data_IF_200108302563
#
_entry.id   IF_200108302563
#
_cell.length_a   1.000
_cell.length_b   1.000
_cell.length_c   1.000
_cell.angle_alpha   90.00
_cell.angle_beta   90.00
_cell.angle_gamma   90.00
#
_symmetry.space_group_name_H-M   'P 1'
#
loop_
_entity.id
_entity.type
_entity.pdbx_description
1 polymer ?
#
# COMPACT_ATOMS: atom_id res chain seq x y z
N UNK A 1 -11.22 -1.56 1.47
CA UNK A 1 -9.99 -2.18 0.76
C UNK A 1 -10.36 -2.51 -0.52
N UNK A 2 -9.05 -3.20 -1.06
CA UNK A 2 -9.50 -3.89 -2.32
C UNK A 2 -10.31 -5.04 -2.03
N UNK A 3 -10.56 -5.59 -3.73
CA UNK A 3 -11.47 -6.79 -3.35
C UNK A 3 -10.60 -7.83 -3.29
N UNK A 4 -11.20 -8.81 -2.67
CA UNK A 4 -9.92 -10.14 -2.15
C UNK A 4 -9.02 -10.80 -3.28
N UNK A 5 -10.16 -10.52 -4.44
CA UNK A 5 -9.71 -11.07 -5.46
C UNK A 5 -8.08 -10.36 -6.20
N UNK A 6 -7.98 -9.16 -6.69
CA UNK A 6 -7.34 -8.28 -7.02
C UNK A 6 -6.30 -8.25 -5.88
N UNK A 7 -6.27 -8.46 -4.65
CA UNK A 7 -5.85 -8.27 -3.99
C UNK A 7 -4.15 -9.67 -3.89
N UNK A 8 -4.96 -11.07 -3.85
CA UNK A 8 -4.43 -12.51 -4.14
C UNK A 8 -4.05 -12.49 -5.65
N UNK A 9 -4.36 -11.81 -6.85
CA UNK A 9 -3.34 -11.74 -7.83
C UNK A 9 -2.40 -11.12 -7.54
N UNK A 10 -2.11 -9.79 -6.61
CA UNK A 10 -0.77 -8.92 -6.04
C UNK A 10 0.09 -9.69 -5.64
N UNK A 11 -0.66 -10.66 -4.42
CA UNK A 11 0.53 -11.50 -3.38
C UNK A 11 0.90 -12.52 -4.01
N UNK A 12 0.13 -13.09 -5.38
CA UNK A 12 0.52 -14.38 -5.82
C UNK A 12 1.70 -13.76 -6.79
N UNK A 13 2.25 -12.17 -7.39
CA UNK A 13 3.05 -12.15 -8.63
C UNK A 13 4.10 -11.33 -7.31
N UNK A 14 3.75 -10.44 -6.46
CA UNK A 14 4.95 -10.03 -5.95
C UNK A 14 4.75 -10.18 -4.15
N UNK A 15 4.29 -11.06 -3.70
CA UNK A 15 4.17 -11.73 -2.24
C UNK A 15 5.26 -13.06 -2.27
N UNK A 16 5.06 -13.36 -1.00
CA UNK A 16 4.01 -13.47 0.16
C UNK A 16 4.09 -11.92 0.50
N UNK A 17 2.96 -11.29 0.72
CA UNK A 17 2.99 -9.67 1.43
C UNK A 17 3.19 -10.63 2.91
N UNK A 18 4.07 -10.01 3.86
CA UNK A 18 4.11 -10.36 5.08
C UNK A 18 3.32 -9.17 6.02
N UNK A 19 2.95 -7.88 5.79
CA UNK A 19 2.44 -6.91 6.74
C UNK A 19 1.47 -6.10 5.57
N UNK A 20 0.14 -5.92 6.18
CA UNK A 20 -0.72 -4.90 5.89
C UNK A 20 -0.38 -3.68 6.59
N UNK A 21 0.11 -2.78 6.16
CA UNK A 21 0.23 -1.39 6.67
C UNK A 21 -0.57 -0.62 7.00
N UNK A 22 -2.27 -0.76 6.74
CA UNK A 22 -3.32 0.02 6.69
C UNK A 22 -5.02 -0.95 7.27
N UNK A 23 -4.88 -1.12 8.34
CA UNK A 23 -6.16 -2.24 8.45
C UNK A 23 -7.24 -1.13 9.77
N UNK A 24 -8.33 -1.17 9.40
CA UNK A 24 -9.56 -1.37 10.67
C UNK A 24 -8.64 -1.59 11.84
N UNK A 25 -9.16 -1.08 12.97
CA UNK A 25 -9.15 -1.96 13.93
C UNK A 25 -9.40 -3.08 14.56
N UNK A 26 -10.69 -3.38 13.99
CA UNK A 26 -11.39 -4.63 14.09
C UNK A 26 -10.55 -5.68 13.08
N UNK A 27 -9.40 -5.01 12.72
CA UNK A 27 -8.92 -6.43 11.61
C UNK A 27 -9.63 -6.70 10.53
N UNK A 28 -11.03 -6.73 10.17
CA UNK A 28 -11.94 -7.59 9.49
C UNK A 28 -11.66 -6.86 7.83
N UNK A 29 -11.01 -6.50 7.74
CA UNK A 29 -10.27 -6.02 6.43
C UNK A 29 -8.68 -6.37 5.84
N UNK A 30 -8.14 -7.35 7.04
CA UNK A 30 -6.75 -7.35 6.40
C UNK A 30 -6.37 -8.04 6.16
N UNK A 31 -5.49 -8.59 5.23
CA UNK A 31 -5.03 -10.04 4.34
C UNK A 31 -3.99 -10.85 4.79
N UNK A 32 -2.94 -9.81 5.80
CA UNK A 32 -1.89 -10.36 6.24
C UNK A 32 -2.11 -10.37 7.45
N UNK A 33 -1.58 -11.73 8.36
CA UNK A 33 -1.57 -11.59 9.90
C UNK A 33 -1.26 -11.09 10.70
N UNK A 34 0.63 -10.57 9.93
CA UNK A 34 0.64 -9.42 10.92
C UNK A 34 -0.05 -7.88 9.96
N UNK A 35 -0.84 -7.02 10.77
CA UNK A 35 -1.10 -5.87 10.13
C UNK A 35 -1.43 -4.92 11.22
N UNK A 36 -1.09 -3.58 10.71
CA UNK A 36 -1.32 -2.16 11.70
C UNK A 36 -2.55 -1.67 11.31
N UNK A 37 -3.42 -1.13 12.46
CA UNK A 37 -4.22 -0.63 12.70
C UNK A 37 -3.92 0.95 13.12
N UNK A 38 -4.75 2.00 13.18
CA UNK A 38 -4.36 3.23 13.37
C UNK A 38 -4.01 3.35 14.73
N UNK A 39 -4.16 2.34 15.88
CA UNK A 39 -3.67 2.34 17.18
C UNK A 39 -2.05 2.25 16.73
N UNK A 40 -1.75 1.15 16.29
CA UNK A 40 -0.21 0.94 15.73
C UNK A 40 0.63 1.47 14.85
N UNK A 41 -0.13 2.68 14.30
CA UNK A 41 0.18 3.65 13.42
C UNK A 41 1.36 3.67 12.71
N UNK A 42 1.19 2.72 10.89
CA UNK A 42 2.20 2.40 10.27
C UNK A 42 3.18 3.51 9.88
N UNK A 43 3.36 5.24 10.10
CA UNK A 43 4.13 6.07 10.41
C UNK A 43 5.27 5.72 10.95
N UNK A 44 5.27 5.04 12.04
CA UNK A 44 6.45 4.87 12.88
C UNK A 44 7.17 3.12 13.21
N UNK A 45 5.91 2.46 12.60
CA UNK A 45 6.64 0.67 12.18
C UNK A 45 7.78 0.42 11.75
N UNK A 46 7.88 -0.76 11.84
CA UNK A 46 9.25 -1.26 11.11
C UNK A 46 9.08 -1.83 9.88
N UNK A 47 9.35 -1.54 9.03
CA UNK A 47 8.88 -2.39 7.42
C UNK A 47 10.18 -3.14 7.00
N UNK A 48 11.72 -3.01 7.81
CA UNK A 48 12.72 -3.22 7.82
C UNK A 48 12.69 -5.23 7.95
N UNK A 49 12.87 -5.51 6.09
CA UNK A 49 13.04 -6.91 6.19
C UNK A 49 11.58 -7.33 5.64
N UNK A 50 10.48 -6.91 5.53
CA UNK A 50 8.95 -7.01 5.31
C UNK A 50 8.91 -6.72 3.42
N UNK A 51 7.65 -7.37 3.32
CA UNK A 51 7.32 -7.30 2.02
C UNK A 51 5.86 -6.70 2.39
N UNK A 52 5.79 -5.44 2.22
CA UNK A 52 4.51 -4.89 2.58
C UNK A 52 3.29 -4.75 1.31
N UNK A 53 2.01 -4.53 1.91
CA UNK A 53 0.75 -4.04 1.83
C UNK A 53 0.56 -2.88 1.83
N UNK A 54 -0.37 -2.25 1.51
CA UNK A 54 -0.76 -0.73 2.04
C UNK A 54 -2.00 -0.31 1.22
N UNK A 55 -3.35 -0.07 1.36
CA UNK A 55 -4.19 0.51 1.14
C UNK A 55 -3.90 1.87 1.85
N UNK A 56 -3.43 2.80 1.60
CA UNK A 56 -2.84 4.04 2.25
C UNK A 56 -3.68 4.98 2.46
N UNK A 57 -4.53 5.85 3.82
CA UNK A 57 -4.94 6.83 3.54
C UNK A 57 -4.32 8.10 3.14
N UNK A 58 -5.44 9.07 2.56
CA UNK A 58 -4.89 9.94 1.66
C UNK A 58 -4.30 11.45 2.68
N UNK A 59 -4.50 11.41 3.65
CA UNK A 59 -4.25 12.11 4.48
C UNK A 59 -2.54 11.91 5.43
N UNK A 60 -2.51 10.43 5.21
CA UNK A 60 -0.77 10.45 6.41
C UNK A 60 -0.09 9.58 4.83
N UNK A 61 -0.12 9.63 3.72
CA UNK A 61 0.31 8.99 2.89
C UNK A 61 1.95 9.09 2.57
N UNK A 62 1.97 10.23 2.53
CA UNK A 62 3.59 10.69 2.14
C UNK A 62 4.26 10.29 3.32
N UNK A 63 3.65 10.26 4.69
CA UNK A 63 4.69 9.98 6.29
C UNK A 63 5.06 8.91 6.30
N UNK A 64 3.21 7.83 5.78
CA UNK A 64 3.81 6.21 5.90
C UNK A 64 5.30 6.06 4.70
N UNK A 65 4.97 6.28 3.29
CA UNK A 65 5.75 6.30 2.45
C UNK A 65 7.46 7.00 2.86
N UNK A 66 7.45 7.70 3.47
CA UNK A 66 8.69 8.60 3.96
C UNK A 66 9.24 6.95 4.89
N UNK A 67 8.80 6.98 6.08
CA UNK A 67 8.83 6.10 7.17
C UNK A 67 8.54 4.65 6.19
N UNK A 68 8.43 4.02 5.16
CA UNK A 68 9.30 2.94 4.33
C UNK A 68 10.70 3.08 3.87
N UNK A 69 10.63 4.46 3.03
CA UNK A 69 12.06 4.51 2.41
C UNK A 69 12.93 4.52 3.55
N UNK A 70 12.78 5.28 4.34
CA UNK A 70 14.01 4.84 5.93
C UNK A 70 14.15 3.83 6.14
N UNK A 71 13.07 2.66 6.36
CA UNK A 71 12.81 1.28 6.64
C UNK A 71 13.88 0.49 5.60
N UNK A 72 13.96 0.44 4.51
CA UNK A 72 14.53 0.90 3.00
C UNK A 72 15.96 0.62 3.06
N UNK A 73 15.99 2.41 3.20
CA UNK A 73 17.31 2.49 3.39
C UNK A 73 18.14 1.66 4.67
N UNK A 74 17.60 1.83 6.17
CA UNK A 74 18.36 0.69 6.62
C UNK A 74 18.76 -0.91 6.65
N UNK A 75 17.95 -1.19 5.82
CA UNK A 75 17.81 -2.73 4.86
C UNK A 75 17.06 -2.69 3.69
N UNK A 76 18.25 -2.45 2.79
CA UNK A 76 17.97 -2.70 1.41
C UNK A 76 17.28 -3.48 1.23
N UNK A 77 17.92 -5.36 1.17
CA UNK A 77 17.26 -6.45 0.93
C UNK A 77 16.43 -7.01 1.69
N UNK A 78 15.24 -7.17 1.36
CA UNK A 78 14.23 -8.07 1.83
C UNK A 78 13.24 -7.15 2.67
N UNK A 79 13.49 -5.46 2.23
CA UNK A 79 12.63 -4.99 2.55
C UNK A 79 11.86 -4.26 1.19
N UNK A 80 10.59 -4.72 0.96
CA UNK A 80 9.76 -4.25 -0.28
C UNK A 80 7.96 -3.73 0.46
N UNK A 81 7.40 -2.95 -0.97
CA UNK A 81 6.42 -2.74 -0.72
C UNK A 81 5.25 -2.51 -2.01
N UNK A 82 3.96 -2.98 -1.92
CA UNK A 82 3.10 -2.74 -2.60
C UNK A 82 2.34 -1.58 -2.04
N UNK A 83 2.24 -0.29 -2.55
CA UNK A 83 1.14 0.83 -2.36
C UNK A 83 -0.02 0.69 -3.20
N UNK A 84 -0.97 0.99 -2.63
CA UNK A 84 -2.12 1.32 -3.78
C UNK A 84 -2.51 3.09 -3.76
N UNK A 85 -2.33 3.43 -4.16
CA UNK A 85 -2.24 5.45 -4.87
C UNK A 85 -3.28 5.39 -5.62
N UNK A 86 -4.25 6.52 -5.20
CA UNK A 86 -4.92 7.42 -6.33
C UNK A 86 -3.96 8.51 -6.79
N UNK A 87 -4.38 8.22 -8.45
CA UNK A 87 -3.75 9.09 -9.31
C UNK A 87 -4.48 10.43 -9.62
N UNK A 88 -4.29 11.33 -8.81
CA UNK A 88 -4.58 12.76 -8.23
C UNK A 88 -3.47 13.46 -8.42
N UNK A 89 -3.13 14.65 -9.68
CA UNK A 89 -2.62 15.67 -9.40
C UNK A 89 -2.84 16.49 -8.69
N UNK A 90 -1.79 16.85 -7.78
CA UNK A 90 -1.21 17.82 -6.82
C UNK A 90 -1.88 17.46 -5.59
N UNK A 91 -2.07 15.65 -5.37
CA UNK A 91 -1.94 15.53 -4.26
C UNK A 91 -0.25 14.57 -3.32
N UNK A 92 0.11 15.30 -2.65
CA UNK A 92 0.85 14.83 -2.26
C UNK A 92 1.83 13.42 -2.15
N UNK A 93 0.98 12.67 -1.60
CA UNK A 93 1.73 11.13 -1.78
C UNK A 93 1.70 10.64 -3.90
N UNK A 94 0.78 11.10 -4.41
CA UNK A 94 0.90 10.89 -5.81
C UNK A 94 2.03 11.98 -6.02
N UNK A 95 2.20 12.45 -6.11
CA UNK A 95 3.97 13.64 -6.73
C UNK A 95 4.91 12.90 -5.77
N UNK A 96 4.95 12.65 -4.80
CA UNK A 96 6.42 12.02 -4.28
C UNK A 96 6.48 10.86 -5.02
N UNK A 97 5.27 10.09 -5.06
CA UNK A 97 5.39 8.59 -5.67
C UNK A 97 6.45 9.18 -7.48
N UNK A 98 5.28 9.78 -8.02
CA UNK A 98 5.81 10.18 -9.34
C UNK A 98 7.35 10.82 -9.27
N UNK A 99 7.39 11.52 -8.73
CA UNK A 99 9.19 12.17 -8.19
C UNK A 99 10.27 11.39 -8.06
N UNK A 100 9.50 10.09 -8.06
CA UNK A 100 11.30 8.83 -7.60
C UNK A 100 10.17 7.71 -8.71
N UNK A 101 11.07 7.81 -9.97
CA UNK A 101 10.34 7.23 -10.69
C UNK A 101 11.34 5.75 -11.13
N UNK A 102 12.63 5.49 -10.18
CA UNK A 102 13.47 4.78 -10.07
C UNK A 102 13.39 4.04 -9.06
N UNK A 103 12.60 4.57 -7.65
CA UNK A 103 12.02 3.65 -6.62
C UNK A 103 10.68 3.40 -6.81
N UNK A 104 9.93 4.35 -7.49
CA UNK A 104 8.47 2.99 -7.56
C UNK A 104 8.45 2.76 -9.09
N UNK A 105 8.25 1.81 -9.64
CA UNK A 105 7.57 1.15 -10.60
C UNK A 105 5.49 0.80 -10.07
N UNK A 106 5.09 1.21 -11.44
CA UNK A 106 3.85 1.07 -11.10
C UNK A 106 3.62 -0.55 -11.76
N UNK A 107 3.15 -1.20 -11.32
CA UNK A 107 2.95 -2.56 -11.33
C UNK A 107 1.77 -3.07 -11.81
N UNK A 108 0.49 -2.03 -11.39
CA UNK A 108 -1.11 -2.46 -11.76
C UNK A 108 -1.55 -0.73 -12.00
N UNK A 109 -2.38 -0.85 -12.94
CA UNK A 109 -3.05 0.47 -13.09
C UNK A 109 -4.52 -0.19 -12.94
N UNK A 110 -5.87 0.65 -12.70
CA UNK A 110 -6.81 0.93 -12.90
C UNK A 110 -7.70 1.96 -13.34
N UNK A 111 -8.45 2.09 -14.73
CA UNK A 111 -8.88 3.75 -14.84
C UNK A 111 -9.62 3.68 -13.54
N UNK A 112 -10.27 5.19 -13.63
CA UNK A 112 -11.46 5.73 -13.05
C UNK A 112 -12.86 4.77 -13.93
N UNK A 113 -13.88 4.52 -12.80
CA UNK A 113 -14.93 4.10 -13.29
C UNK A 113 -14.75 2.20 -12.49
N UNK A 114 -13.48 1.96 -12.13
CA UNK A 114 -13.21 0.53 -11.86
C UNK A 114 -13.89 0.34 -10.21
N UNK A 115 -14.36 -1.04 -10.52
CA UNK A 115 -15.17 -1.72 -8.98
C UNK A 115 -13.98 -2.60 -8.26
N UNK A 116 -13.23 -1.68 -7.76
CA UNK A 116 -12.27 -2.04 -7.07
C UNK A 116 -12.13 -2.16 -5.66
N UNK A 117 -12.83 -1.36 -4.80
CA UNK A 117 -13.13 -1.55 -3.16
C UNK A 117 -14.40 -2.11 -2.86
N UNK A 118 -13.98 -2.99 -1.60
CA UNK A 118 -15.00 -3.69 -0.95
C UNK A 118 -14.60 -3.31 0.64
N UNK A 119 -15.77 -3.62 1.43
CA UNK A 119 -15.45 -3.86 2.79
C UNK A 119 -16.09 -4.50 3.52
N UNK A 120 -15.37 -4.97 4.14
CA UNK A 120 -16.19 -6.36 5.29
C UNK A 120 -17.33 -5.64 5.71
N UNK A 121 -18.27 -6.46 5.99
CA UNK A 121 -19.94 -6.08 6.62
C UNK A 121 -19.16 -5.76 8.27
N UNK A 122 -19.93 -4.94 8.74
CA UNK A 122 -19.42 -5.19 10.07
C UNK A 122 -20.24 -6.35 10.99
N UNK A 123 -21.07 -6.80 10.36
CA UNK A 123 -21.43 -8.30 11.41
C UNK A 123 -21.03 -9.62 10.80
N UNK A 124 -20.12 -9.41 9.72
CA UNK A 124 -19.32 -10.48 9.13
C UNK A 124 -19.84 -11.43 8.07
N UNK A 125 -21.14 -10.82 7.85
CA UNK A 125 -21.64 -11.78 7.17
C UNK A 125 -21.40 -12.09 5.19
N UNK A 126 -19.99 -11.14 4.74
CA UNK A 126 -19.32 -11.08 3.42
C UNK A 126 -19.13 -9.46 3.63
N UNK A 127 -18.39 -9.33 2.29
CA UNK A 127 -18.14 -8.28 1.90
C UNK A 127 -19.42 -7.43 0.96
N UNK A 128 -19.19 -6.01 1.66
CA UNK A 128 -20.12 -5.66 0.12
C UNK A 128 -19.08 -4.33 -0.54
N UNK A 129 -19.56 -4.25 -2.11
CA UNK A 129 -18.66 -3.44 -2.64
C UNK A 129 -19.47 -2.28 -3.10
N UNK A 130 -17.96 -1.46 -2.73
CA UNK A 130 -18.38 0.91 -2.46
C UNK A 130 -18.35 1.28 -3.65
N UNK A 131 -19.16 0.51 -4.72
CA UNK A 131 -19.02 0.84 -6.05
C UNK A 131 -17.75 1.62 -6.81
N UNK A 132 -17.74 1.99 -8.12
CA UNK A 132 -17.23 2.60 -8.89
C UNK A 132 -15.53 3.47 -8.10
N UNK A 133 -14.47 3.41 -8.71
CA UNK A 133 -13.74 4.19 -8.42
C UNK A 133 -13.59 5.69 -9.04
N UNK A 134 -13.73 6.89 -8.19
CA UNK A 134 -14.10 8.12 -8.64
C UNK A 134 -12.32 8.62 -9.43
N UNK A 135 -11.53 8.47 -9.73
CA UNK A 135 -10.08 8.81 -10.22
C UNK A 135 -9.67 7.32 -10.48
N UNK A 136 -8.67 7.33 -11.25
CA UNK A 136 -7.59 6.16 -11.23
C UNK A 136 -6.72 5.87 -10.34
N UNK A 137 -6.66 4.46 -9.84
CA UNK A 137 -5.99 4.08 -8.92
C UNK A 137 -4.96 3.07 -9.62
N UNK A 138 -3.71 3.35 -8.96
CA UNK A 138 -1.96 2.36 -9.01
C UNK A 138 -1.67 1.68 -8.24
N UNK A 139 -1.17 0.47 -8.23
CA UNK A 139 -0.14 -0.05 -7.49
C UNK A 139 1.17 0.82 -7.83
N UNK A 140 1.91 0.53 -6.83
CA UNK A 140 3.36 1.13 -6.82
C UNK A 140 3.79 -0.11 -6.03
N UNK A 141 5.06 -0.22 -6.84
CA UNK A 141 6.29 -1.32 -6.19
C UNK A 141 7.54 -0.40 -5.93
N UNK A 142 8.29 -0.90 -4.39
CA UNK A 142 9.58 -0.59 -4.43
C UNK A 142 9.90 -2.38 -3.88
N UNK A 143 11.01 -2.91 -5.04
CA UNK A 143 10.88 -4.37 -5.11
C UNK A 143 12.09 -4.94 -3.82
N UNK A 144 12.61 -5.97 -3.80
CA UNK A 144 13.30 -5.95 -2.29
C UNK A 144 14.76 -5.87 -2.45
N UNK A 145 14.97 -5.25 -3.64
CA UNK A 145 16.55 -5.27 -3.63
C UNK A 145 17.19 -3.92 -3.91
N UNK A 146 18.10 -3.46 -3.68
CA UNK A 146 18.84 -2.33 -3.80
C UNK A 146 18.53 -1.48 -4.44
N UNK A 147 18.26 -0.22 -4.12
CA UNK A 147 17.06 0.58 -5.12
C UNK A 147 18.59 2.32 -4.65
N UNK A 148 18.57 3.35 -5.27
CA UNK A 148 19.04 4.60 -5.11
C UNK A 148 18.14 5.40 -4.24
N UNK A 149 18.12 5.72 -2.95
CA UNK A 149 17.52 6.47 -2.18
C UNK A 149 17.70 7.60 -2.37
N UNK A 150 16.88 8.70 -2.50
CA UNK A 150 17.25 10.04 -2.43
C UNK A 150 17.81 10.43 -1.20
N UNK A 151 18.56 11.49 -0.55
CA UNK A 151 19.17 11.56 0.82
C UNK A 151 18.16 11.81 1.92
N UNK A 152 17.09 12.19 1.64
CA UNK A 152 16.34 12.62 2.81
C UNK A 152 15.40 11.07 3.30
N UNK A 153 15.61 10.55 2.23
CA UNK A 153 14.85 9.28 2.80
C UNK A 153 15.47 8.38 3.89
#
# INVERSE_FOLDING_TARGET
>A
MVCPVRWAELDQEFGPFTVDACVAESRANAYCYLSWSKAEDARVQKFDGHNAWGNLPFSIIVAIIKNFLKCKRRQQWGTAACFLVPVWPGNEGWELVRSLPEVFKVVREWAQGTHLFTAPDLRGHGRTAWGPTRWPVVVVRVGPEPVALPDWA
#
